data_IF_875068215529
#
_entry.id   IF_875068215529
#
_cell.length_a   1.000
_cell.length_b   1.000
_cell.length_c   1.000
_cell.angle_alpha   90.00
_cell.angle_beta   90.00
_cell.angle_gamma   90.00
#
_symmetry.space_group_name_H-M   'P 1'
#
loop_
_entity.id
_entity.type
_entity.pdbx_description
1 polymer ?
#
# COMPACT_ATOMS: atom_id res chain seq x y z
N UNK A 1 -15.43 -26.71 3.06
CA UNK A 1 -15.57 -25.05 2.87
C UNK A 1 -14.03 -24.86 1.94
N UNK A 2 -13.71 -25.07 0.46
CA UNK A 2 -12.99 -24.39 0.29
C UNK A 2 -11.85 -23.37 0.56
N UNK A 3 -10.14 -23.65 0.46
CA UNK A 3 -9.29 -22.69 1.54
C UNK A 3 -9.32 -21.33 0.71
N UNK A 4 -9.62 -20.92 -0.56
CA UNK A 4 -10.51 -19.57 -1.03
C UNK A 4 -11.44 -18.96 -0.08
N UNK A 5 -12.34 -19.69 0.12
CA UNK A 5 -14.03 -19.22 0.61
C UNK A 5 -13.01 -18.67 2.17
N UNK A 6 -12.50 -19.62 2.86
CA UNK A 6 -11.68 -19.83 4.09
C UNK A 6 -10.81 -17.91 4.16
N UNK A 7 -9.87 -18.25 3.35
CA UNK A 7 -9.18 -16.53 3.13
C UNK A 7 -10.40 -15.24 2.77
N UNK A 8 -11.48 -15.49 2.08
CA UNK A 8 -12.40 -14.35 2.17
C UNK A 8 -12.61 -14.01 3.09
N UNK A 9 -13.43 -14.59 3.89
CA UNK A 9 -13.58 -14.57 5.04
C UNK A 9 -12.95 -14.18 5.95
N UNK A 10 -12.07 -15.03 6.11
CA UNK A 10 -10.75 -14.55 7.00
C UNK A 10 -10.41 -12.65 7.00
N UNK A 11 -10.67 -12.24 5.77
CA UNK A 11 -10.43 -10.51 5.09
C UNK A 11 -10.65 -9.60 5.96
N UNK A 12 -12.10 -9.60 5.92
CA UNK A 12 -13.17 -8.54 6.59
C UNK A 12 -13.00 -9.03 8.19
N UNK A 13 -12.93 -10.13 8.42
CA UNK A 13 -12.45 -10.07 10.24
C UNK A 13 -11.07 -9.80 10.60
N UNK A 14 -10.37 -9.95 9.90
CA UNK A 14 -8.87 -9.40 9.91
C UNK A 14 -9.21 -7.56 10.17
N UNK A 15 -10.01 -7.07 9.23
CA UNK A 15 -10.42 -5.70 8.56
C UNK A 15 -11.26 -4.74 10.13
N UNK A 16 -12.19 -5.29 10.26
CA UNK A 16 -12.67 -5.42 11.47
C UNK A 16 -11.91 -5.50 12.96
N UNK A 17 -11.08 -6.31 12.88
CA UNK A 17 -9.99 -6.48 14.24
C UNK A 17 -9.39 -5.34 14.22
N UNK A 18 -8.86 -5.07 12.93
CA UNK A 18 -8.07 -3.46 12.77
C UNK A 18 -8.64 -2.22 13.48
N UNK A 19 -9.79 -2.30 12.36
CA UNK A 19 -10.37 -0.95 12.84
C UNK A 19 -10.89 -0.55 14.05
N UNK A 20 -11.09 -1.78 14.91
CA UNK A 20 -11.50 -2.18 16.52
C UNK A 20 -10.41 -1.57 17.15
N UNK A 21 -8.95 -1.69 16.77
CA UNK A 21 -7.77 -1.32 17.52
C UNK A 21 -7.60 -0.26 17.35
N UNK A 22 -7.78 0.73 16.31
CA UNK A 22 -7.84 2.09 15.46
C UNK A 22 -8.64 2.61 16.73
N UNK A 23 -9.88 2.31 16.57
CA UNK A 23 -10.92 2.85 17.36
C UNK A 23 -9.96 3.01 19.13
N UNK A 24 -10.25 1.78 19.31
CA UNK A 24 -9.85 1.42 21.26
C UNK A 24 -8.04 2.33 21.29
N UNK A 25 -7.42 2.43 20.85
CA UNK A 25 -6.12 3.41 20.88
C UNK A 25 -6.42 4.29 20.64
N UNK A 26 -7.57 5.24 20.37
CA UNK A 26 -7.39 6.61 19.82
C UNK A 26 -7.29 7.21 18.91
N UNK A 27 -6.47 5.84 18.00
CA UNK A 27 -5.29 6.13 16.41
C UNK A 27 -6.55 7.07 15.38
N UNK A 28 -7.60 6.72 15.55
CA UNK A 28 -8.70 7.18 13.88
C UNK A 28 -8.62 8.20 14.10
N UNK A 29 -8.22 9.56 15.06
CA UNK A 29 -7.49 10.94 14.64
C UNK A 29 -6.30 11.28 14.05
N UNK A 30 -5.84 10.47 14.77
CA UNK A 30 -4.09 11.04 14.10
C UNK A 30 -3.74 9.61 12.78
N UNK A 31 -4.31 9.35 12.20
CA UNK A 31 -4.69 8.11 10.92
C UNK A 31 -6.34 7.95 10.16
N UNK A 32 -6.43 9.59 10.08
CA UNK A 32 -7.63 9.55 9.74
C UNK A 32 -8.03 8.98 8.36
N UNK A 33 -7.02 9.51 7.16
CA UNK A 33 -6.76 8.92 5.63
C UNK A 33 -6.91 7.15 6.21
N UNK A 34 -5.81 6.69 6.94
CA UNK A 34 -6.12 5.56 6.70
C UNK A 34 -7.10 4.78 7.68
N UNK A 35 -8.06 5.20 8.50
CA UNK A 35 -9.19 4.83 9.08
C UNK A 35 -10.28 4.72 7.62
N UNK A 36 -10.35 6.19 7.30
CA UNK A 36 -11.26 5.95 6.07
C UNK A 36 -11.25 4.81 5.35
N UNK A 37 -9.61 4.60 4.66
CA UNK A 37 -9.67 3.65 3.58
C UNK A 37 -9.65 2.53 4.22
N UNK A 38 -9.51 1.88 5.53
CA UNK A 38 -9.90 0.57 6.32
C UNK A 38 -11.33 0.41 6.49
N UNK A 39 -12.24 1.56 6.92
CA UNK A 39 -13.80 1.38 6.44
C UNK A 39 -14.00 1.08 5.51
N UNK A 40 -13.78 1.92 4.06
CA UNK A 40 -13.73 1.01 3.17
C UNK A 40 -13.28 0.11 2.65
N UNK A 41 -12.16 -0.52 2.92
CA UNK A 41 -12.04 -2.00 2.50
C UNK A 41 -12.84 -3.53 3.71
N UNK A 42 -13.30 -2.65 4.80
CA UNK A 42 -14.14 -3.79 5.66
C UNK A 42 -15.60 -3.77 4.65
N UNK A 43 -16.37 -2.20 4.53
CA UNK A 43 -17.37 -2.05 3.86
C UNK A 43 -17.56 -2.84 2.38
N UNK A 44 -16.43 -2.73 2.04
CA UNK A 44 -15.74 -2.93 0.20
C UNK A 44 -16.41 -4.37 -0.10
N UNK A 45 -15.23 -5.07 0.75
CA UNK A 45 -15.17 -6.40 0.51
C UNK A 45 -16.37 -7.04 1.39
N UNK A 46 -16.86 -6.43 2.10
CA UNK A 46 -18.43 -7.49 2.73
C UNK A 46 -19.55 -7.51 2.06
N UNK A 47 -19.80 -6.12 1.12
CA UNK A 47 -20.71 -6.00 -0.06
C UNK A 47 -20.06 -6.75 -0.88
N UNK A 48 -19.17 -7.17 -1.91
CA UNK A 48 -18.25 -7.82 -2.62
C UNK A 48 -18.56 -9.16 -2.24
N UNK A 49 -19.09 -9.55 -1.14
CA UNK A 49 -19.06 -11.23 -0.31
C UNK A 49 -20.34 -11.47 -0.49
N UNK A 50 -20.80 -10.07 0.16
CA UNK A 50 -22.65 -10.50 -0.41
C UNK A 50 -22.97 -10.42 -1.40
N UNK A 51 -22.62 -9.84 -2.68
CA UNK A 51 -23.25 -9.63 -3.63
C UNK A 51 -22.74 -10.81 -4.40
N UNK A 52 -21.52 -11.55 -3.89
CA UNK A 52 -20.65 -12.68 -5.06
C UNK A 52 -22.04 -14.03 -4.44
N UNK A 53 -22.42 -14.10 -3.00
CA UNK A 53 -23.19 -15.41 -2.62
C UNK A 53 -24.90 -14.73 -3.08
N UNK A 54 -25.20 -13.60 -3.15
CA UNK A 54 -26.42 -13.13 -3.07
C UNK A 54 -27.12 -13.33 -4.35
N UNK A 55 -26.66 -12.25 -4.95
CA UNK A 55 -26.86 -11.52 -6.75
C UNK A 55 -25.44 -11.35 -7.17
N UNK A 56 -25.39 -12.63 -7.98
CA UNK A 56 -24.03 -12.84 -8.83
C UNK A 56 -24.33 -12.25 -10.10
N UNK A 57 -25.34 -11.63 -10.49
CA UNK A 57 -25.57 -10.41 -11.87
C UNK A 57 -24.54 -9.29 -11.65
N UNK A 58 -25.39 -8.80 -10.25
CA UNK A 58 -24.88 -7.56 -9.92
C UNK A 58 -22.75 -7.39 -9.53
N UNK A 59 -22.26 -8.77 -9.31
CA UNK A 59 -21.12 -9.07 -8.30
C UNK A 59 -19.98 -7.90 -9.55
N UNK A 60 -20.18 -8.20 -11.01
CA UNK A 60 -18.79 -7.81 -11.82
C UNK A 60 -18.53 -6.28 -11.59
N UNK A 61 -20.16 -5.83 -11.47
CA UNK A 61 -20.55 -4.24 -11.23
C UNK A 61 -20.00 -3.46 -10.26
N UNK A 62 -20.42 -4.29 -9.67
CA UNK A 62 -20.09 -3.47 -8.17
C UNK A 62 -18.45 -4.03 -7.30
N UNK A 63 -17.79 -4.53 -8.12
CA UNK A 63 -16.70 -4.89 -7.77
C UNK A 63 -15.90 -3.73 -8.61
N UNK A 64 -15.83 -3.67 -9.85
CA UNK A 64 -14.92 -2.73 -10.14
C UNK A 64 -15.37 -1.86 -9.66
N UNK A 65 -16.31 -1.16 -9.46
CA UNK A 65 -16.54 0.31 -9.16
C UNK A 65 -16.26 0.22 -7.30
N UNK A 66 -15.94 -0.99 -6.46
CA UNK A 66 -15.50 -0.35 -5.53
C UNK A 66 -13.86 -0.71 -5.62
N UNK A 67 -13.48 -1.65 -6.59
CA UNK A 67 -11.91 -1.37 -6.84
C UNK A 67 -11.36 0.18 -7.21
N UNK A 68 -11.89 0.90 -7.70
CA UNK A 68 -11.87 1.86 -8.80
C UNK A 68 -11.75 2.98 -7.93
N UNK A 69 -12.88 2.92 -6.39
CA UNK A 69 -12.71 3.68 -5.52
C UNK A 69 -11.21 3.63 -4.67
N UNK A 70 -11.02 2.22 -3.93
CA UNK A 70 -10.32 1.85 -3.39
C UNK A 70 -9.02 2.22 -3.96
N UNK A 71 -8.53 2.33 -5.42
CA UNK A 71 -7.24 2.83 -6.17
C UNK A 71 -7.00 4.33 -5.60
N UNK A 72 -7.90 5.14 -5.32
CA UNK A 72 -8.11 6.46 -4.86
C UNK A 72 -7.66 6.70 -3.92
N UNK A 73 -8.44 6.12 -3.06
CA UNK A 73 -8.29 5.98 -1.17
C UNK A 73 -6.97 5.62 -0.96
N UNK A 74 -6.46 4.45 -1.53
CA UNK A 74 -4.80 4.30 -1.36
C UNK A 74 -4.13 5.46 -1.61
N UNK A 75 -4.12 6.11 -2.61
CA UNK A 75 -3.28 7.58 -2.32
C UNK A 75 -3.45 8.28 -1.22
N UNK A 76 -4.68 8.79 -0.72
CA UNK A 76 -4.99 8.95 0.81
C UNK A 76 -3.62 8.48 1.70
N UNK A 77 -3.95 7.30 1.82
CA UNK A 77 -3.09 6.43 2.55
C UNK A 77 -1.45 6.93 2.46
N UNK A 78 -1.18 7.23 1.15
CA UNK A 78 -0.02 7.51 0.89
C UNK A 78 0.89 9.16 1.49
N UNK A 79 -0.66 9.58 0.69
CA UNK A 79 -0.24 11.29 1.83
C UNK A 79 -0.15 11.47 3.29
N UNK A 80 -0.93 10.81 3.94
CA UNK A 80 -0.93 10.60 5.43
C UNK A 80 0.20 9.95 5.82
N UNK A 81 0.76 8.77 5.26
CA UNK A 81 2.10 8.50 5.62
C UNK A 81 3.32 9.55 5.28
N UNK A 82 3.32 10.29 4.25
CA UNK A 82 4.09 10.93 3.92
C UNK A 82 3.76 12.69 4.81
N UNK A 83 2.81 12.88 5.28
CA UNK A 83 2.27 13.90 6.43
C UNK A 83 3.13 13.44 7.65
N UNK A 84 3.06 12.19 7.86
CA UNK A 84 2.91 11.96 9.43
C UNK A 84 4.78 11.22 9.42
N UNK A 85 5.11 11.15 8.19
CA UNK A 85 6.73 11.08 8.20
C UNK A 85 7.33 12.57 8.20
N UNK A 86 7.09 13.50 7.82
CA UNK A 86 6.96 14.88 7.57
C UNK A 86 6.27 15.60 8.03
N UNK A 87 6.13 15.86 8.82
CA UNK A 87 5.09 17.00 9.60
C UNK A 87 5.19 18.83 9.13
N UNK A 88 3.42 19.32 8.80
CA UNK A 88 4.29 20.83 7.92
C UNK A 88 5.04 21.96 8.96
N UNK A 89 5.33 21.25 9.90
CA UNK A 89 5.89 22.71 11.09
C UNK A 89 7.53 22.65 10.70
N UNK A 90 8.26 21.40 9.58
CA UNK A 90 9.49 21.09 9.43
C UNK A 90 9.68 22.07 8.27
N UNK A 91 10.78 23.01 8.46
CA UNK A 91 11.46 23.58 7.22
C UNK A 91 11.47 22.50 6.50
N UNK A 92 12.26 21.34 6.07
CA UNK A 92 12.19 19.89 4.86
C UNK A 92 11.30 19.42 4.33
N UNK A 93 9.80 19.85 5.07
CA UNK A 93 8.62 19.91 4.62
C UNK A 93 8.26 20.77 3.66
N UNK A 94 8.86 21.69 3.64
CA UNK A 94 8.33 22.85 2.59
C UNK A 94 8.92 22.89 1.03
N UNK A 95 10.62 22.33 1.45
CA UNK A 95 10.88 21.52 0.18
C UNK A 95 10.55 20.14 -0.87
N UNK A 96 10.63 18.66 0.98
CA UNK A 96 9.98 17.71 0.14
C UNK A 96 8.27 17.79 -0.31
N UNK A 97 7.53 18.75 0.60
CA UNK A 97 6.35 18.89 -0.17
C UNK A 97 6.08 19.17 -1.12
N UNK A 98 6.88 20.32 -2.20
CA UNK A 98 7.08 20.80 -3.19
C UNK A 98 7.58 19.73 -4.19
N UNK A 99 8.60 18.69 -3.94
CA UNK A 99 9.38 17.89 -4.84
C UNK A 99 8.39 16.45 -4.75
N UNK A 100 7.62 16.06 -3.42
CA UNK A 100 6.91 14.99 -3.48
C UNK A 100 5.51 15.43 -4.47
N UNK A 101 4.99 16.54 -4.45
CA UNK A 101 3.75 16.97 -5.16
C UNK A 101 4.16 16.71 -6.73
N UNK A 102 5.38 17.21 -6.90
CA UNK A 102 5.80 16.99 -8.13
C UNK A 102 6.69 15.60 -8.95
N UNK A 103 6.83 14.77 -7.99
CA UNK A 103 6.99 13.39 -8.40
C UNK A 103 5.75 12.82 -8.25
N UNK A 104 5.06 12.87 -7.83
CA UNK A 104 3.37 12.37 -7.57
C UNK A 104 3.14 12.84 -9.22
N UNK A 105 2.72 14.01 -9.05
CA UNK A 105 2.03 14.50 -10.18
C UNK A 105 2.67 13.67 -11.67
N UNK A 106 4.10 14.03 -11.87
CA UNK A 106 5.45 13.37 -13.04
C UNK A 106 4.68 11.78 -12.73
N UNK A 107 4.65 10.78 -11.77
CA UNK A 107 3.95 9.70 -11.73
C UNK A 107 2.61 9.22 -12.11
N UNK A 108 1.69 9.88 -11.92
CA UNK A 108 0.16 9.82 -11.92
C UNK A 108 0.38 10.20 -13.61
N UNK A 109 0.63 11.18 -13.85
CA UNK A 109 0.89 11.76 -15.39
C UNK A 109 1.03 10.47 -16.37
N UNK A 110 2.26 9.96 -16.02
CA UNK A 110 3.08 8.74 -16.04
C UNK A 110 1.92 7.25 -16.15
N UNK A 111 1.42 7.35 -15.14
CA UNK A 111 0.28 6.50 -14.92
C UNK A 111 -0.97 6.51 -15.68
N UNK A 112 -1.21 7.83 -16.04
CA UNK A 112 -2.07 8.16 -16.95
C UNK A 112 -1.61 7.75 -18.36
N UNK A 113 -0.38 8.13 -18.46
CA UNK A 113 0.01 8.06 -20.23
C UNK A 113 0.18 6.53 -20.31
N UNK A 114 0.55 5.72 -19.88
CA UNK A 114 0.57 4.27 -19.38
C UNK A 114 -0.49 3.62 -20.16
N UNK A 115 -1.69 3.84 -19.11
CA UNK A 115 -2.99 3.69 -19.03
C UNK A 115 -3.68 3.85 -20.65
N UNK A 116 -3.37 5.08 -21.07
CA UNK A 116 -3.93 5.81 -22.28
C UNK A 116 -3.44 4.69 -23.29
N UNK A 117 -1.95 4.49 -23.42
CA UNK A 117 -1.70 3.79 -24.16
C UNK A 117 -1.89 1.91 -24.13
N UNK A 118 -2.38 1.99 -22.96
CA UNK A 118 -2.91 0.28 -23.15
C UNK A 118 -4.41 0.43 -23.48
N UNK A 119 -5.00 1.62 -23.34
CA UNK A 119 -6.18 1.36 -23.85
C UNK A 119 -6.16 0.70 -25.41
N UNK A 120 -5.49 1.33 -26.15
CA UNK A 120 -5.44 0.84 -27.71
C UNK A 120 -4.90 -0.78 -27.86
N UNK A 121 -4.60 -1.38 -26.68
CA UNK A 121 -4.46 -2.89 -27.03
C UNK A 121 -5.62 -3.98 -26.90
N UNK A 122 -5.98 -4.19 -28.07
CA UNK A 122 -7.11 -4.82 -28.69
C UNK A 122 -7.06 -6.35 -27.74
N UNK A 123 -6.30 -6.51 -25.97
CA UNK A 123 -6.77 -7.52 -25.74
C UNK A 123 -8.16 -7.54 -24.80
N UNK A 124 -8.59 -9.10 -24.64
CA UNK A 124 -9.91 -9.18 -23.79
C UNK A 124 -9.49 -9.03 -22.27
N UNK A 125 -8.53 -8.26 -22.16
CA UNK A 125 -8.82 -7.56 -20.41
C UNK A 125 -8.87 -6.33 -20.05
N UNK A 126 -10.05 -6.29 -18.91
CA UNK A 126 -10.63 -5.02 -18.43
C UNK A 126 -9.97 -3.98 -18.40
N UNK A 127 -10.52 -2.97 -18.90
CA UNK A 127 -9.67 -1.73 -19.00
C UNK A 127 -9.20 -1.62 -17.25
N UNK A 128 -10.70 -1.75 -16.32
CA UNK A 128 -10.29 -1.66 -14.40
C UNK A 128 -8.96 -2.48 -14.09
N UNK A 129 -8.31 -3.69 -14.99
CA UNK A 129 -7.22 -4.49 -14.23
C UNK A 129 -5.88 -3.86 -15.25
N UNK A 130 -5.82 -3.00 -16.05
CA UNK A 130 -4.79 -2.23 -16.93
C UNK A 130 -4.57 -0.76 -15.76
N UNK A 131 -5.96 -0.01 -15.39
CA UNK A 131 -6.06 1.15 -14.28
C UNK A 131 -5.52 0.33 -13.03
N UNK A 132 -5.60 -0.59 -11.82
CA UNK A 132 -5.09 -0.92 -10.91
C UNK A 132 -3.50 -1.35 -10.83
N UNK A 133 -3.08 -1.91 -11.90
CA UNK A 133 -1.52 -1.89 -12.60
C UNK A 133 -0.64 -0.79 -12.68
N UNK A 134 -1.21 -0.18 -12.98
CA UNK A 134 -0.60 1.24 -13.35
C UNK A 134 -0.71 2.41 -12.46
N UNK A 135 -1.25 2.24 -11.19
CA UNK A 135 -1.72 3.13 -10.02
C UNK A 135 -1.57 2.51 -9.38
N UNK A 136 -1.10 1.11 -9.24
CA UNK A 136 -0.72 0.49 -7.78
C UNK A 136 1.31 0.70 -8.28
N UNK A 137 1.29 0.54 -9.48
CA UNK A 137 3.06 0.56 -9.39
C UNK A 137 3.52 2.66 -8.95
N UNK A 138 2.63 3.13 -9.52
CA UNK A 138 2.85 4.74 -8.80
C UNK A 138 2.97 4.63 -7.45
N UNK A 139 1.86 4.46 -6.95
CA UNK A 139 1.77 4.12 -5.61
C UNK A 139 2.80 3.07 -4.35
N UNK A 140 3.17 1.91 -5.12
CA UNK A 140 4.55 1.30 -4.50
C UNK A 140 6.03 2.56 -4.68
N UNK A 141 6.05 3.38 -5.62
CA UNK A 141 6.83 3.86 -6.00
C UNK A 141 6.76 4.90 -5.10
N UNK A 142 5.78 5.75 -4.58
CA UNK A 142 5.52 7.02 -3.65
C UNK A 142 6.01 6.64 -2.15
N UNK A 143 5.46 5.56 -1.86
CA UNK A 143 5.53 4.85 -0.91
C UNK A 143 7.04 4.95 -0.27
N UNK A 144 7.50 3.95 -1.23
CA UNK A 144 9.10 3.38 -1.80
C UNK A 144 9.90 5.04 -1.33
N UNK A 145 9.64 5.80 -2.31
CA UNK A 145 10.39 6.63 -1.98
C UNK A 145 10.43 7.95 -1.08
N UNK A 146 9.11 7.90 -0.07
CA UNK A 146 8.52 8.54 1.04
C UNK A 146 9.39 7.40 2.46
N UNK A 147 9.76 6.11 2.06
CA UNK A 147 10.23 5.62 3.23
C UNK A 147 12.20 5.82 2.99
N UNK A 148 12.52 5.76 1.94
CA UNK A 148 13.99 6.10 1.64
C UNK A 148 14.03 7.52 1.83
N UNK A 149 13.40 8.57 1.27
CA UNK A 149 13.33 9.97 1.95
C UNK A 149 13.43 9.85 3.50
N UNK A 150 12.61 9.13 4.47
CA UNK A 150 12.76 9.00 5.26
C UNK A 150 13.87 8.25 5.81
N UNK A 151 14.87 7.41 5.89
CA UNK A 151 16.03 7.03 6.04
C UNK A 151 17.29 7.72 5.46
N UNK A 152 17.31 8.99 4.35
CA UNK A 152 17.98 9.49 4.38
C UNK A 152 18.36 10.93 4.78
N UNK A 153 17.14 10.97 5.26
CA UNK A 153 16.86 12.33 6.22
C UNK A 153 17.33 12.26 7.84
N UNK A 154 17.45 11.09 8.14
CA UNK A 154 17.62 10.19 9.34
C UNK A 154 16.25 10.46 10.38
N UNK A 155 15.18 10.44 9.79
CA UNK A 155 13.89 10.73 9.93
C UNK A 155 13.21 9.62 10.77
N UNK A 156 12.75 9.64 12.37
CA UNK A 156 12.48 8.63 13.45
C UNK A 156 11.49 8.08 13.17
N UNK A 157 10.38 7.06 12.26
CA UNK A 157 9.77 6.72 12.51
C UNK A 157 9.37 5.95 13.18
N UNK A 158 7.64 6.06 13.59
CA UNK A 158 7.20 5.38 15.18
C UNK A 158 6.60 4.69 14.46
N UNK A 159 6.77 3.11 15.05
CA UNK A 159 6.13 1.64 14.90
C UNK A 159 5.05 1.72 14.18
N UNK A 160 3.84 2.20 14.24
CA UNK A 160 2.71 2.35 13.74
C UNK A 160 2.77 2.92 12.37
N UNK A 161 3.26 4.15 11.91
CA UNK A 161 3.52 4.69 10.68
C UNK A 161 4.77 3.53 9.72
N UNK A 162 5.92 3.45 10.37
CA UNK A 162 6.59 2.44 10.02
C UNK A 162 5.95 1.16 9.28
N UNK A 163 5.04 0.36 10.16
CA UNK A 163 4.32 -0.43 10.13
C UNK A 163 3.40 -0.80 9.13
N UNK A 164 2.61 0.45 9.24
CA UNK A 164 1.82 0.83 7.79
C UNK A 164 2.27 0.96 6.93
N UNK A 165 3.32 1.80 6.59
CA UNK A 165 4.23 2.10 5.30
C UNK A 165 4.59 1.10 4.52
N UNK A 166 5.37 0.00 5.53
CA UNK A 166 5.90 -1.12 4.86
C UNK A 166 4.97 -2.53 4.44
N UNK A 167 3.67 -2.32 5.47
CA UNK A 167 2.61 -3.41 5.05
C UNK A 167 2.00 -2.91 3.60
N UNK A 168 1.43 -1.81 3.73
CA UNK A 168 1.05 -1.14 2.57
C UNK A 168 1.89 -1.42 1.24
N UNK A 169 3.59 -0.94 1.47
CA UNK A 169 4.45 -0.66 0.13
C UNK A 169 4.38 -2.35 -0.45
N UNK A 170 4.64 -2.98 0.65
CA UNK A 170 4.98 -4.66 0.52
C UNK A 170 3.55 -5.26 -0.18
N UNK A 171 2.47 -5.49 0.26
CA UNK A 171 1.71 -5.72 -0.46
C UNK A 171 1.34 -4.94 -2.04
N UNK A 172 1.51 -3.73 -1.48
CA UNK A 172 0.95 -3.07 -3.41
C UNK A 172 1.89 -4.03 -4.52
N UNK A 173 3.50 -4.03 -4.07
CA UNK A 173 4.35 -4.42 -4.57
C UNK A 173 4.16 -6.03 -5.01
N UNK A 174 3.46 -6.67 -3.91
CA UNK A 174 3.63 -8.16 -4.54
C UNK A 174 2.30 -7.95 -5.56
N UNK A 175 1.19 -6.93 -5.29
CA UNK A 175 -0.25 -7.38 -6.21
C UNK A 175 0.52 -6.80 -7.55
N UNK A 176 1.49 -5.67 -7.58
CA UNK A 176 1.80 -5.60 -8.78
C UNK A 176 2.52 -6.74 -9.67
N UNK A 177 3.43 -7.00 -8.82
CA UNK A 177 4.21 -8.28 -9.46
C UNK A 177 3.49 -9.55 -9.90
N UNK A 178 2.47 -10.08 -8.97
CA UNK A 178 1.20 -10.94 -9.42
C UNK A 178 0.41 -10.63 -10.87
N UNK A 179 0.01 -9.48 -10.83
CA UNK A 179 -1.03 -8.70 -11.92
C UNK A 179 -0.20 -9.03 -13.06
N UNK A 180 1.48 -8.29 -13.11
CA UNK A 180 2.15 -8.69 -13.97
C UNK A 180 2.53 -10.07 -14.71
N UNK A 181 2.68 -10.55 -13.73
CA UNK A 181 2.73 -12.29 -14.03
C UNK A 181 1.68 -12.88 -14.62
N UNK A 182 0.61 -12.97 -14.34
CA UNK A 182 -0.90 -13.23 -14.88
C UNK A 182 -1.10 -12.46 -16.30
N UNK A 183 -0.30 -11.00 -16.28
CA UNK A 183 -0.67 -11.21 -17.98
C UNK A 183 0.15 -11.37 -19.04
N UNK A 184 1.10 -12.09 -17.98
CA UNK A 184 2.60 -12.73 -19.31
C UNK A 184 2.36 -14.45 -19.05
N UNK A 185 1.80 -14.86 -18.19
CA UNK A 185 1.80 -16.17 -18.62
C UNK A 185 0.02 -16.86 -17.72
N UNK A 186 -0.69 -17.60 -18.60
CA UNK A 186 -2.02 -17.89 -18.56
C UNK A 186 -1.74 -19.45 -16.96
N UNK A 187 -0.72 -19.66 -17.11
CA UNK A 187 -0.54 -21.17 -16.41
C UNK A 187 -0.27 -20.51 -15.13
N UNK A 188 0.02 -18.95 -14.49
CA UNK A 188 0.04 -18.15 -13.24
C UNK A 188 -1.05 -18.31 -12.87
N UNK A 189 -2.30 -17.92 -13.32
CA UNK A 189 -3.79 -17.95 -12.86
C UNK A 189 -3.90 -18.77 -11.74
N UNK A 190 -3.61 -19.93 -11.98
CA UNK A 190 -4.13 -20.55 -10.45
C UNK A 190 -3.10 -19.78 -9.53
N UNK A 191 -1.89 -19.63 -9.46
CA UNK A 191 -1.20 -19.36 -8.33
C UNK A 191 -1.80 -17.65 -7.74
N UNK A 192 -2.21 -17.26 -8.60
CA UNK A 192 -2.56 -15.57 -8.78
C UNK A 192 -3.94 -15.77 -7.46
N UNK A 193 -4.77 -16.86 -7.80
CA UNK A 193 -5.92 -16.85 -7.40
C UNK A 193 -5.92 -16.60 -5.45
N UNK A 194 -4.79 -17.59 -5.03
CA UNK A 194 -4.48 -17.86 -3.54
C UNK A 194 -3.37 -16.58 -3.46
N UNK A 195 -2.14 -16.44 -3.93
CA UNK A 195 -1.52 -15.72 -3.70
C UNK A 195 -2.24 -13.71 -3.18
N UNK A 196 -2.89 -13.23 -4.50
CA UNK A 196 -3.15 -11.90 -3.71
C UNK A 196 -4.32 -12.15 -2.90
N UNK A 197 -5.50 -12.57 -2.16
CA UNK A 197 -5.89 -12.68 -0.97
C UNK A 197 -5.25 -13.05 -0.01
N UNK A 198 -4.24 -13.55 0.03
CA UNK A 198 -3.32 -14.55 1.06
C UNK A 198 -2.31 -12.77 1.62
N UNK A 199 -1.73 -12.28 0.54
CA UNK A 199 -0.69 -10.97 0.51
C UNK A 199 -1.29 -9.78 1.05
N UNK A 200 -2.87 -9.79 0.89
CA UNK A 200 -4.02 -8.84 1.34
C UNK A 200 -4.38 -9.20 3.05
N UNK A 201 -4.60 -10.34 3.60
CA UNK A 201 -4.70 -11.06 4.48
C UNK A 201 -3.15 -10.59 5.32
N UNK A 202 -1.96 -11.02 5.26
CA UNK A 202 -0.62 -10.59 5.56
C UNK A 202 -0.52 -9.45 5.85
N UNK A 203 -1.05 -8.38 4.49
CA UNK A 203 -0.84 -6.88 5.08
C UNK A 203 -1.78 -6.47 6.24
N UNK A 204 -2.74 -6.63 6.40
CA UNK A 204 -3.72 -6.85 7.71
C UNK A 204 -2.96 -7.01 9.15
N UNK A 205 -2.45 -8.23 8.85
CA UNK A 205 -2.21 -9.04 9.94
C UNK A 205 -1.06 -8.25 10.63
N UNK A 206 -0.09 -7.40 9.72
CA UNK A 206 1.18 -6.83 10.09
C UNK A 206 0.49 -5.49 10.56
N UNK A 207 -0.24 -4.92 9.78
CA UNK A 207 -1.22 -3.59 10.20
C UNK A 207 -1.74 -4.08 12.13
N UNK A 208 -2.09 -4.95 12.35
CA UNK A 208 -2.88 -5.04 13.47
C UNK A 208 -1.74 -5.25 14.58
N UNK A 209 -1.08 -5.84 13.71
CA UNK A 209 0.51 -6.14 15.40
C UNK A 209 1.07 -4.71 14.80
N UNK A 210 1.40 -4.01 14.52
CA UNK A 210 1.52 -2.21 14.45
C UNK A 210 1.13 -1.91 15.54
N UNK A 211 -0.30 -1.61 15.11
CA UNK A 211 -1.22 -0.74 15.45
C UNK A 211 -1.27 -1.49 17.61
N UNK A 212 -0.79 -2.63 17.51
CA UNK A 212 -0.99 -3.45 18.69
C UNK A 212 -0.88 -2.82 20.32
N UNK A 213 0.23 -2.08 20.20
CA UNK A 213 0.99 -1.01 21.01
C UNK A 213 1.30 0.13 20.62
N UNK A 214 0.68 1.15 20.84
CA UNK A 214 0.78 2.34 20.66
C UNK A 214 1.82 3.26 20.70
N UNK A 215 2.80 3.40 20.23
CA UNK A 215 3.94 4.19 20.14
C UNK A 215 3.97 5.37 19.36
N UNK A 216 3.76 6.40 19.94
CA UNK A 216 3.86 8.21 19.41
C UNK A 216 5.10 8.24 18.41
N UNK A 217 4.57 8.89 17.14
CA UNK A 217 6.14 9.36 16.83
C UNK A 217 6.76 10.39 17.03
N UNK A 218 8.08 10.21 17.45
CA UNK A 218 9.03 11.00 18.02
C UNK A 218 9.03 12.08 17.82
N UNK A 219 9.30 13.34 18.49
CA UNK A 219 9.39 14.95 17.62
C UNK A 219 11.07 14.72 16.84
N UNK A 220 10.24 15.82 15.74
CA UNK A 220 11.58 15.63 14.62
C UNK A 220 12.01 16.47 15.48
N UNK A 221 13.56 15.83 15.73
CA UNK A 221 14.99 16.67 15.73
C UNK A 221 15.31 16.47 14.29
N UNK A 222 15.54 18.01 13.70
CA UNK A 222 16.32 18.47 12.93
C UNK A 222 17.50 17.81 12.74
N UNK A 223 18.02 16.51 12.23
CA UNK A 223 19.17 15.96 12.26
C UNK A 223 19.62 16.61 11.22
N UNK A 224 21.15 16.61 10.64
CA UNK A 224 21.70 17.12 9.65
C UNK A 224 21.49 15.53 8.69
N UNK A 225 21.44 16.13 7.40
CA UNK A 225 20.97 15.08 6.39
C UNK A 225 22.86 14.40 6.61
N UNK A 226 21.72 12.87 6.41
CA UNK A 226 23.23 11.59 7.12
C UNK A 226 24.00 11.53 5.38
N UNK A 227 25.55 12.03 5.62
CA UNK A 227 26.42 12.18 4.88
C UNK A 227 26.52 11.40 3.89
N UNK A 228 26.36 11.69 2.65
CA UNK A 228 26.08 10.47 1.59
C UNK A 228 27.19 9.15 1.63
N UNK A 229 28.50 9.68 2.03
CA UNK A 229 29.31 8.70 2.49
C UNK A 229 29.37 7.89 3.49
N UNK A 230 28.42 7.95 4.76
CA UNK A 230 28.32 7.44 5.92
C UNK A 230 26.63 6.14 5.48
N UNK A 231 25.67 6.98 4.61
CA UNK A 231 24.52 6.33 3.96
C UNK A 231 25.07 5.40 2.64
N UNK A 232 26.09 5.90 1.90
CA UNK A 232 26.32 4.43 0.95
C UNK A 232 26.81 3.44 1.63
N UNK A 233 27.76 3.50 2.67
CA UNK A 233 28.54 2.35 3.78
C UNK A 233 27.16 1.75 4.15
N UNK A 234 25.94 2.06 4.87
CA UNK A 234 25.05 1.71 5.43
C UNK A 234 24.28 0.72 4.56
N UNK A 235 24.01 1.70 3.13
CA UNK A 235 23.16 1.09 2.23
C UNK A 235 24.52 -0.42 1.78
N UNK A 236 25.64 -0.45 1.58
CA UNK A 236 25.83 -1.87 1.27
C UNK A 236 26.50 -2.34 2.37
N UNK A 237 26.75 -2.31 3.94
CA UNK A 237 26.60 -3.32 4.95
C UNK A 237 24.79 -4.30 5.14
N UNK A 238 23.27 -2.95 4.80
CA UNK A 238 22.44 -3.74 4.46
C UNK A 238 22.43 -4.74 3.24
N UNK A 239 22.68 -4.23 2.12
CA UNK A 239 23.25 -5.01 0.97
C UNK A 239 23.88 -6.36 1.62
N UNK A 240 25.22 -6.26 1.51
CA UNK A 240 26.03 -7.33 2.16
C UNK A 240 24.66 -8.26 3.20
N UNK A 241 24.43 -7.89 4.08
CA UNK A 241 23.66 -8.73 5.20
C UNK A 241 22.62 -9.32 4.25
N UNK A 242 21.29 -8.53 3.30
CA UNK A 242 20.94 -9.23 2.59
C UNK A 242 21.38 -10.43 1.72
N UNK A 243 22.17 -10.19 1.06
CA UNK A 243 23.00 -11.16 0.16
C UNK A 243 23.18 -12.04 0.94
N UNK A 244 24.14 -12.42 2.34
CA UNK A 244 24.01 -13.37 2.86
C UNK A 244 22.89 -14.38 3.45
N UNK A 245 21.75 -13.75 3.86
CA UNK A 245 20.61 -14.57 4.13
C UNK A 245 20.26 -15.24 2.66
N UNK A 246 20.18 -14.70 1.20
CA UNK A 246 20.05 -15.05 0.06
C UNK A 246 21.13 -16.24 -0.55
N UNK A 247 22.14 -16.43 -0.38
CA UNK A 247 23.05 -17.18 -0.50
C UNK A 247 23.92 -17.98 0.93
N UNK A 248 22.69 -18.68 1.72
CA UNK A 248 23.41 -19.71 2.64
C UNK A 248 24.70 -20.78 2.50
#
# INVERSE_FOLDING_TARGET
MDIFVVICVAGPVFELGALLLLVRNGLWRSYTSFFVYLTWLLVGNSAILIASVYFPGIYPTLYWHIDSIDVVLRFLVIWEVFHQIFPKTSGLNRSLSKGFGLIAFGLLAFGCATFLIYQNYTGPRSIHLALDRSFAFVQALMILGTLVAARYYGVRCGRNIRGIALAFGGWMSISTATNAMADLTTSFITYWYYLRPLSFVVMIAVWIWALWIYDPNPPIVESEPVELGQWTEDWNRTISAARTIIRP
#
